data_IF_215384899432
#
_entry.id   IF_215384899432
#
_cell.length_a   1.000
_cell.length_b   1.000
_cell.length_c   1.000
_cell.angle_alpha   90.00
_cell.angle_beta   90.00
_cell.angle_gamma   90.00
#
_symmetry.space_group_name_H-M   'P 1'
#
loop_
_entity.id
_entity.type
_entity.pdbx_description
1 polymer ?
#
# COMPACT_ATOMS: atom_id res chain seq x y z
N UNK A 1 -45.37 22.54 18.87
CA UNK A 1 -45.52 21.89 17.14
C UNK A 1 -44.19 22.45 16.49
N UNK A 2 -43.34 23.71 16.95
CA UNK A 2 -42.30 23.30 15.66
C UNK A 2 -40.73 23.03 16.21
N UNK A 3 -40.67 21.78 17.13
CA UNK A 3 -39.36 20.85 17.07
C UNK A 3 -39.07 20.21 16.57
N UNK A 4 -39.43 20.13 15.37
CA UNK A 4 -39.60 18.57 14.46
C UNK A 4 -38.45 18.38 13.45
N UNK A 5 -38.17 19.94 13.10
CA UNK A 5 -37.28 19.75 11.74
C UNK A 5 -36.02 19.90 11.97
N UNK A 6 -35.67 20.10 13.05
CA UNK A 6 -34.25 20.55 12.94
C UNK A 6 -33.48 19.22 13.65
N UNK A 7 -34.15 18.14 13.98
CA UNK A 7 -33.23 16.80 13.91
C UNK A 7 -33.17 16.03 12.48
N UNK A 8 -34.20 16.36 12.15
CA UNK A 8 -34.11 15.70 10.25
C UNK A 8 -33.11 16.19 9.77
N UNK A 9 -32.87 17.76 9.62
CA UNK A 9 -31.60 18.22 8.78
C UNK A 9 -29.93 17.73 8.96
N UNK A 10 -29.91 17.54 10.70
CA UNK A 10 -28.59 17.02 11.01
C UNK A 10 -28.68 15.57 10.61
N UNK A 11 -29.35 14.69 10.81
CA UNK A 11 -29.20 13.68 10.30
C UNK A 11 -29.04 13.06 8.86
N UNK A 12 -30.01 13.96 8.65
CA UNK A 12 -29.37 13.96 6.66
C UNK A 12 -27.73 13.99 6.50
N UNK A 13 -27.30 15.56 7.33
CA UNK A 13 -25.95 15.88 6.65
C UNK A 13 -25.29 14.93 7.58
N UNK A 14 -25.41 14.15 8.15
CA UNK A 14 -24.51 13.12 9.07
C UNK A 14 -24.40 12.00 8.04
N UNK A 15 -25.56 11.33 7.20
CA UNK A 15 -25.69 10.35 6.48
C UNK A 15 -25.11 10.94 5.21
N UNK A 16 -25.13 11.75 4.94
CA UNK A 16 -24.32 12.46 3.44
C UNK A 16 -22.62 12.35 3.85
N UNK A 17 -22.24 12.88 5.18
CA UNK A 17 -20.89 12.49 5.84
C UNK A 17 -19.92 10.90 5.50
N UNK A 18 -20.98 10.22 5.87
CA UNK A 18 -20.84 8.87 5.96
C UNK A 18 -20.55 8.18 4.51
N UNK A 19 -21.17 8.58 3.50
CA UNK A 19 -21.29 8.27 2.01
C UNK A 19 -20.13 9.10 1.28
N UNK A 20 -19.64 10.10 1.81
CA UNK A 20 -18.37 10.34 1.42
C UNK A 20 -16.64 9.76 2.06
N UNK A 21 -17.20 9.15 2.83
CA UNK A 21 -16.13 8.45 3.68
C UNK A 21 -16.18 6.76 2.95
N UNK A 22 -17.17 6.25 2.21
CA UNK A 22 -16.85 5.28 1.44
C UNK A 22 -16.15 5.42 -0.04
N UNK A 23 -15.65 6.49 -0.58
CA UNK A 23 -15.11 6.51 -1.74
C UNK A 23 -13.86 5.51 -2.28
N UNK A 24 -13.97 4.68 -2.45
CA UNK A 24 -13.07 3.93 -3.06
C UNK A 24 -11.48 4.48 -3.32
N UNK A 25 -10.18 4.29 -2.90
CA UNK A 25 -9.20 4.70 -2.91
C UNK A 25 -8.73 4.45 -4.18
N UNK A 26 -9.18 3.09 -4.64
CA UNK A 26 -8.28 2.42 -5.85
C UNK A 26 -7.49 1.72 -5.61
N UNK A 27 -6.77 1.67 -4.12
CA UNK A 27 -6.01 1.22 -3.68
C UNK A 27 -6.29 0.14 -2.71
N UNK A 28 -5.90 -1.22 -2.67
CA UNK A 28 -6.82 -2.28 -2.55
C UNK A 28 -5.93 -3.11 -1.35
N UNK A 29 -5.89 -3.07 -0.06
CA UNK A 29 -4.65 -4.08 0.84
C UNK A 29 -4.60 -5.52 0.17
N UNK A 30 -3.88 -6.06 -0.09
CA UNK A 30 -3.48 -7.28 -0.60
C UNK A 30 -2.98 -8.25 0.50
N UNK A 31 -1.92 -7.67 1.60
CA UNK A 31 -1.25 -8.31 2.57
C UNK A 31 -0.12 -7.86 2.91
N UNK A 32 -0.01 -7.93 4.42
CA UNK A 32 1.17 -7.90 5.10
C UNK A 32 2.02 -8.25 5.69
N UNK A 33 3.48 -8.39 5.93
CA UNK A 33 4.51 -8.76 7.02
C UNK A 33 4.71 -8.43 7.77
N UNK A 34 4.72 -8.32 9.20
CA UNK A 34 5.49 -7.52 10.17
C UNK A 34 6.42 -8.52 11.34
N UNK A 35 7.57 -8.02 10.84
CA UNK A 35 8.23 -8.98 12.54
C UNK A 35 8.00 -7.90 14.09
N UNK A 36 8.36 -8.36 15.06
CA UNK A 36 7.80 -7.65 16.09
C UNK A 36 8.20 -6.71 16.66
N UNK A 37 9.63 -6.19 15.47
CA UNK A 37 10.06 -4.50 16.10
C UNK A 37 10.83 -4.10 14.84
N UNK A 38 10.88 -4.84 14.19
CA UNK A 38 12.07 -3.96 13.12
C UNK A 38 11.95 -4.22 12.07
N UNK A 39 10.82 -4.33 11.20
CA UNK A 39 10.45 -4.59 9.75
C UNK A 39 9.20 -5.30 9.50
N UNK A 40 8.71 -4.01 8.57
CA UNK A 40 7.17 -4.76 7.63
C UNK A 40 7.13 -4.45 6.21
N UNK A 41 6.49 -5.44 5.50
CA UNK A 41 6.06 -5.09 4.33
C UNK A 41 4.93 -5.47 3.83
N UNK A 42 4.52 -4.52 2.76
CA UNK A 42 2.81 -4.28 2.96
C UNK A 42 2.79 -4.66 1.38
N UNK A 43 1.54 -5.05 0.78
CA UNK A 43 1.46 -5.16 -0.51
C UNK A 43 -0.38 -4.92 -0.74
N UNK A 44 -0.31 -4.11 -2.44
CA UNK A 44 -1.38 -3.70 -2.51
C UNK A 44 -1.71 -4.06 -3.87
N UNK A 45 -2.65 -3.94 -4.10
CA UNK A 45 -3.75 -4.20 -5.31
C UNK A 45 -3.89 -2.89 -6.61
N UNK A 46 -3.37 -2.33 -7.02
CA UNK A 46 -3.99 -0.47 -7.72
C UNK A 46 -5.25 -0.62 -9.33
N UNK A 47 -6.05 -0.06 -8.99
CA UNK A 47 -6.97 0.23 -9.94
C UNK A 47 -6.66 1.60 -11.17
N UNK A 48 -6.66 0.90 -12.66
CA UNK A 48 -6.03 1.63 -13.64
C UNK A 48 -5.96 3.12 -13.50
N UNK A 49 -7.45 3.67 -12.77
CA UNK A 49 -6.95 5.20 -12.89
C UNK A 49 -6.24 5.92 -11.85
N UNK A 50 -5.38 4.85 -11.08
CA UNK A 50 -5.07 5.53 -9.65
C UNK A 50 -3.69 6.00 -10.50
N UNK A 51 -3.43 7.70 -10.08
CA UNK A 51 -2.40 8.00 -10.46
C UNK A 51 -1.07 7.77 -9.62
N UNK A 52 0.41 8.08 -10.50
CA UNK A 52 1.96 7.79 -9.80
C UNK A 52 1.49 8.35 -8.13
N UNK A 53 1.31 9.86 -8.08
CA UNK A 53 1.55 10.76 -7.32
C UNK A 53 0.57 10.28 -6.07
N UNK A 54 -0.80 9.81 -6.05
CA UNK A 54 -1.85 9.35 -5.03
C UNK A 54 -0.99 7.95 -4.74
N UNK A 55 0.17 6.94 -5.28
CA UNK A 55 0.26 5.69 -4.50
C UNK A 55 1.43 6.08 -3.85
N UNK A 56 2.18 7.57 -4.60
CA UNK A 56 3.42 8.19 -3.56
C UNK A 56 2.77 8.10 -2.04
N UNK A 57 1.78 9.20 -2.33
CA UNK A 57 1.34 9.89 -0.94
C UNK A 57 0.87 8.59 -0.05
N UNK A 58 -0.21 7.70 -0.87
CA UNK A 58 -0.47 6.81 0.17
C UNK A 58 0.99 5.75 1.04
N UNK A 59 1.85 5.77 0.19
CA UNK A 59 3.24 5.37 0.76
C UNK A 59 4.22 5.82 1.68
N UNK A 60 3.71 6.99 1.74
CA UNK A 60 4.45 7.85 2.90
C UNK A 60 3.37 7.88 3.84
N UNK A 61 2.11 7.54 3.46
CA UNK A 61 1.21 7.02 5.11
C UNK A 61 1.64 6.31 5.95
N UNK A 62 2.09 4.96 5.08
CA UNK A 62 2.38 3.61 5.58
C UNK A 62 3.78 3.52 6.42
N UNK A 63 4.42 4.11 5.96
CA UNK A 63 5.90 4.90 7.15
C UNK A 63 5.46 4.59 8.55
N UNK A 64 6.03 3.81 9.05
CA UNK A 64 5.82 2.73 10.01
C UNK A 64 7.25 3.52 11.05
N UNK A 65 7.07 4.91 11.45
CA UNK A 65 8.59 5.14 12.59
C UNK A 65 8.99 4.21 13.41
N UNK A 66 8.56 3.41 14.00
CA UNK A 66 9.13 2.83 14.91
C UNK A 66 9.68 1.13 14.37
N UNK A 67 9.67 1.09 12.85
CA UNK A 67 10.56 0.21 12.14
C UNK A 67 11.29 1.05 11.69
N UNK A 68 12.84 -0.12 11.69
CA UNK A 68 13.71 0.36 10.86
C UNK A 68 13.93 0.09 9.57
N UNK A 69 13.29 -1.02 8.73
CA UNK A 69 12.49 -1.60 7.70
C UNK A 69 11.37 -1.57 6.90
N UNK A 70 11.36 -0.59 6.03
CA UNK A 70 9.59 -0.55 6.06
C UNK A 70 9.59 -0.74 4.05
N UNK A 71 8.61 -2.11 3.65
CA UNK A 71 8.55 -1.51 1.78
C UNK A 71 7.08 -1.80 1.85
N UNK A 72 6.89 -1.24 1.20
CA UNK A 72 5.55 -0.85 -0.23
C UNK A 72 5.58 -1.91 -1.22
N UNK A 73 4.87 -2.67 -1.72
CA UNK A 73 4.64 -2.95 -3.33
C UNK A 73 3.61 -3.15 -3.99
N UNK A 74 3.30 -2.49 -4.50
CA UNK A 74 2.23 -1.98 -5.72
C UNK A 74 1.64 -2.77 -6.65
N UNK A 75 0.51 -3.74 -7.19
CA UNK A 75 1.05 -4.71 -8.30
C UNK A 75 -0.60 -3.95 -8.54
N UNK A 76 -0.72 -4.50 -10.35
CA UNK A 76 -1.64 -3.87 -11.33
C UNK A 76 -3.26 -5.01 -10.61
N UNK A 77 -4.35 -4.39 -10.55
CA UNK A 77 -5.26 -5.64 -9.90
C UNK A 77 -5.86 -6.26 -10.77
N UNK A 78 -5.33 -6.42 -12.20
CA UNK A 78 -5.27 -7.62 -13.22
C UNK A 78 -4.66 -8.34 -12.76
N UNK A 79 -3.44 -8.92 -11.52
CA UNK A 79 -2.05 -9.34 -11.35
C UNK A 79 -2.75 -10.45 -10.61
N UNK A 80 -2.37 -12.08 -10.65
CA UNK A 80 -2.91 -13.12 -10.11
C UNK A 80 -1.40 -13.03 -9.04
N UNK A 81 -1.05 -12.29 -8.07
CA UNK A 81 0.15 -12.03 -7.16
C UNK A 81 -0.40 -12.43 -5.74
N UNK A 82 0.13 -13.58 -5.40
CA UNK A 82 -0.45 -14.20 -3.74
C UNK A 82 -0.06 -13.39 -2.88
N UNK A 83 -0.96 -12.38 -2.61
CA UNK A 83 0.26 -11.05 -1.11
C UNK A 83 -0.21 -11.43 -0.49
N UNK A 84 -1.21 -12.12 -0.03
CA UNK A 84 -1.82 -13.05 1.42
C UNK A 84 -0.61 -14.08 1.83
N UNK A 85 0.48 -14.21 0.92
CA UNK A 85 1.46 -14.93 1.21
C UNK A 85 2.71 -14.69 2.00
N UNK A 86 2.50 -13.15 1.82
CA UNK A 86 3.47 -12.40 3.10
C UNK A 86 3.45 -12.23 4.15
N UNK A 87 2.22 -12.91 4.91
CA UNK A 87 1.85 -13.59 5.76
C UNK A 87 2.81 -14.75 6.67
N UNK A 88 3.14 -15.50 5.94
CA UNK A 88 4.03 -16.58 5.99
C UNK A 88 5.49 -16.55 5.63
N UNK A 89 5.78 -15.32 5.47
CA UNK A 89 7.15 -15.08 5.64
C UNK A 89 7.82 -15.21 6.63
N UNK A 90 8.87 -15.85 6.80
CA UNK A 90 10.22 -15.86 7.48
C UNK A 90 10.51 -14.66 8.46
N UNK A 91 11.30 -13.96 7.44
CA UNK A 91 11.75 -12.56 7.33
C UNK A 91 11.11 -11.18 6.78
N UNK A 92 11.66 -10.48 7.15
CA UNK A 92 11.87 -9.25 6.07
C UNK A 92 12.73 -9.77 4.35
N UNK A 93 13.39 -10.34 4.34
CA UNK A 93 14.07 -10.45 2.87
C UNK A 93 13.04 -11.80 2.66
N UNK A 94 12.72 -12.59 3.30
CA UNK A 94 12.06 -13.46 2.13
C UNK A 94 10.56 -13.29 1.99
N UNK A 95 10.17 -12.01 2.57
CA UNK A 95 8.97 -10.95 2.19
C UNK A 95 8.85 -10.12 1.30
N UNK A 96 10.34 -9.57 0.96
CA UNK A 96 10.92 -9.04 -0.31
C UNK A 96 10.84 -9.43 -1.46
N UNK A 97 11.60 -11.26 -1.27
CA UNK A 97 11.63 -11.95 -2.49
C UNK A 97 10.18 -12.53 -2.93
N UNK A 98 9.51 -13.04 -2.05
CA UNK A 98 8.02 -13.37 -2.50
C UNK A 98 7.25 -12.19 -3.53
N UNK A 99 7.54 -10.90 -3.10
CA UNK A 99 6.90 -9.90 -3.82
C UNK A 99 7.62 -9.33 -4.84
N UNK A 100 8.91 -9.61 -5.05
CA UNK A 100 9.66 -9.09 -6.31
C UNK A 100 9.98 -10.38 -7.59
N UNK A 101 9.45 -11.80 -7.15
CA UNK A 101 9.21 -12.45 -7.89
C UNK A 101 7.98 -12.37 -8.69
N UNK A 102 6.92 -11.53 -8.79
CA UNK A 102 5.89 -10.74 -9.49
C UNK A 102 6.28 -9.90 -10.55
N UNK A 103 7.30 -9.60 -10.16
CA UNK A 103 7.92 -8.12 -10.81
C UNK A 103 7.47 -7.68 -11.79
N UNK A 104 6.97 -8.54 -12.97
CA UNK A 104 6.19 -8.20 -14.21
C UNK A 104 4.90 -7.34 -13.90
N UNK A 105 3.80 -7.51 -13.03
CA UNK A 105 3.40 -7.04 -12.22
C UNK A 105 3.36 -5.98 -11.72
N UNK A 106 3.97 -5.80 -11.18
CA UNK A 106 4.58 -4.58 -10.04
C UNK A 106 4.92 -3.11 -10.80
N UNK A 107 4.03 -2.32 -10.24
CA UNK A 107 3.77 -0.99 -11.04
C UNK A 107 4.90 -0.04 -9.86
N UNK A 108 4.75 -0.28 -8.92
CA UNK A 108 5.95 1.02 -7.56
C UNK A 108 6.09 -0.12 -6.39
N UNK A 109 7.25 0.45 -6.26
CA UNK A 109 7.92 0.28 -4.65
C UNK A 109 8.00 1.09 -3.78
N UNK A 110 7.63 1.34 -2.70
CA UNK A 110 8.33 2.31 -1.47
C UNK A 110 9.00 1.34 -0.63
N UNK A 111 10.33 2.04 -0.48
CA UNK A 111 11.29 1.40 0.85
C UNK A 111 11.61 2.39 1.55
N UNK A 112 11.77 2.29 2.55
CA UNK A 112 12.37 2.70 3.49
C UNK A 112 13.68 2.06 4.43
N UNK A 113 15.05 2.24 4.07
CA UNK A 113 15.84 2.00 4.92
C UNK A 113 16.04 2.30 6.50
N UNK A 114 17.01 1.37 7.22
CA UNK A 114 17.46 1.44 8.22
C UNK A 114 17.92 2.73 9.16
N UNK A 115 18.50 3.77 8.20
CA UNK A 115 18.90 4.61 7.75
C UNK A 115 17.75 5.86 8.17
N UNK A 116 16.62 5.38 7.59
CA UNK A 116 15.13 6.74 7.36
C UNK A 116 14.96 7.29 6.24
N UNK A 117 16.09 6.65 5.04
CA UNK A 117 16.32 7.03 3.76
C UNK A 117 14.81 6.31 2.69
N UNK A 118 14.10 7.31 2.70
CA UNK A 118 12.57 6.61 1.67
C UNK A 118 13.42 6.93 0.39
N UNK A 119 12.68 5.82 -0.05
CA UNK A 119 13.08 5.97 -2.05
C UNK A 119 11.33 5.44 -2.36
N UNK A 120 11.00 5.98 -3.61
CA UNK A 120 9.87 6.13 -3.69
C UNK A 120 10.24 5.60 -5.89
N UNK A 121 9.86 4.19 -6.40
CA UNK A 121 9.98 3.49 -7.65
C UNK A 121 9.25 3.61 -8.33
N UNK A 122 9.36 3.87 -9.91
CA UNK A 122 7.98 3.62 -10.91
C UNK A 122 9.20 2.60 -11.25
N UNK A 123 8.32 1.00 -11.24
CA UNK A 123 9.23 0.09 -11.92
C UNK A 123 8.43 -0.26 -13.61
N UNK A 124 7.42 0.63 -13.77
CA UNK A 124 6.79 0.36 -15.14
C UNK A 124 8.04 1.48 -16.06
N UNK A 125 8.57 2.41 -15.57
CA UNK A 125 9.58 3.33 -16.23
C UNK A 125 10.84 2.92 -16.00
N UNK A 126 11.48 2.19 -15.11
CA UNK A 126 12.69 1.53 -14.29
C UNK A 126 12.52 0.30 -14.05
N UNK A 127 12.23 -0.53 -14.63
CA UNK A 127 11.78 -1.92 -14.72
C UNK A 127 13.30 -3.24 -14.18
N UNK A 128 14.58 -2.00 -14.92
CA UNK A 128 15.77 -2.76 -14.28
C UNK A 128 16.03 -2.28 -12.66
N UNK A 129 15.29 -1.53 -12.12
CA UNK A 129 16.14 -1.36 -10.75
C UNK A 129 15.63 -2.44 -9.71
N UNK A 130 16.66 -2.47 -8.77
CA UNK A 130 16.92 -3.39 -7.92
C UNK A 130 16.04 -3.47 -6.83
N UNK A 131 15.03 -2.24 -6.61
CA UNK A 131 13.86 -2.58 -5.59
C UNK A 131 12.87 -3.04 -6.42
N UNK A 132 12.62 -2.89 -7.71
CA UNK A 132 11.39 -4.07 -8.15
C UNK A 132 11.90 -5.23 -9.26
N UNK A 133 13.15 -5.83 -8.88
CA UNK A 133 13.42 -6.95 -9.37
C UNK A 133 13.45 -8.19 -7.81
N UNK A 134 14.09 -7.26 -7.20
CA UNK A 134 14.86 -8.26 -6.18
C UNK A 134 16.63 -8.12 -6.33
N UNK A 135 17.59 -8.59 -5.56
CA UNK A 135 18.35 -8.69 -5.57
C UNK A 135 18.33 -10.02 -6.24
N UNK A 136 19.19 -10.85 -7.34
CA UNK A 136 19.59 -11.61 -7.63
C UNK A 136 21.00 -11.78 -7.02
N UNK A 137 21.28 -12.87 -6.02
CA UNK A 137 22.23 -12.72 -5.83
C UNK A 137 22.66 -14.56 -6.87
#
# INVERSE_FOLDING_TARGET
>A
MFLNNSNKVSALIIFLWLIIACADSGIIEGGKFSSSQKSSVHAFYLHDYISRDKVKEHSLTLIDESKDLSASFYFSHNSNVPTQSLRLSKNFQDAIDIMTRYHHSLKYVSFKNETGQISFVDCTSDPDNKLCRGNKY
#
